data_IF_099970876234
#
_entry.id   IF_099970876234
#
_cell.length_a   1.000
_cell.length_b   1.000
_cell.length_c   1.000
_cell.angle_alpha   90.00
_cell.angle_beta   90.00
_cell.angle_gamma   90.00
#
_symmetry.space_group_name_H-M   'P 1'
#
loop_
_entity.id
_entity.type
_entity.pdbx_description
1 polymer ?
#
# COMPACT_ATOMS: atom_id res chain seq x y z
N UNK A 1 -9.91 -0.66 1.86
CA UNK A 1 -9.45 0.58 3.28
C UNK A 1 -10.04 -0.74 4.18
N UNK A 2 -9.44 -1.11 5.08
CA UNK A 2 -9.71 -2.17 6.49
C UNK A 2 -8.88 -3.29 6.20
N UNK A 3 -8.57 -3.70 4.99
CA UNK A 3 -8.47 -5.23 4.90
C UNK A 3 -6.99 -5.59 5.51
N UNK A 4 -6.43 -5.39 5.80
CA UNK A 4 -5.21 -5.26 6.59
C UNK A 4 -3.72 -5.06 5.67
N UNK A 5 -3.54 -3.98 4.83
CA UNK A 5 -2.35 -3.82 3.81
C UNK A 5 -1.48 -3.43 4.95
N UNK A 6 -1.46 -2.95 5.89
CA UNK A 6 -0.42 -2.60 6.66
C UNK A 6 0.27 -3.53 7.50
N UNK A 7 -0.72 -4.22 7.90
CA UNK A 7 -0.49 -5.38 8.81
C UNK A 7 0.34 -6.80 7.53
N UNK A 8 0.03 -6.73 6.42
CA UNK A 8 0.28 -7.52 5.50
C UNK A 8 1.54 -6.82 5.56
N UNK A 9 2.05 -5.94 4.87
CA UNK A 9 3.17 -5.16 4.89
C UNK A 9 4.41 -5.29 5.74
N UNK A 10 3.89 -5.23 7.04
CA UNK A 10 4.96 -5.05 8.98
C UNK A 10 5.17 -6.85 8.29
N UNK A 11 4.44 -7.74 8.41
CA UNK A 11 4.63 -9.21 7.85
C UNK A 11 6.05 -9.82 6.80
N UNK A 12 5.69 -8.94 5.49
CA UNK A 12 6.26 -8.90 4.28
C UNK A 12 7.43 -8.20 4.48
N UNK A 13 7.62 -7.33 5.46
CA UNK A 13 8.74 -6.40 5.83
C UNK A 13 9.82 -7.47 7.16
N UNK A 14 8.98 -7.90 7.46
CA UNK A 14 9.75 -8.74 8.59
C UNK A 14 9.97 -10.44 8.12
N UNK A 15 9.16 -11.00 6.99
CA UNK A 15 9.68 -12.07 6.21
C UNK A 15 10.85 -11.98 5.67
N UNK A 16 11.49 -10.53 4.88
CA UNK A 16 12.37 -10.26 3.81
C UNK A 16 13.50 -10.07 4.81
N UNK A 17 13.67 -9.52 5.91
CA UNK A 17 14.66 -9.19 6.81
C UNK A 17 15.31 -10.44 7.41
N UNK A 18 14.12 -11.35 7.74
CA UNK A 18 14.53 -12.81 8.22
C UNK A 18 15.39 -13.81 7.12
N UNK A 19 14.89 -13.55 5.71
CA UNK A 19 15.67 -13.97 4.99
C UNK A 19 17.13 -13.26 4.13
N UNK A 20 17.29 -12.25 5.04
CA UNK A 20 18.84 -11.66 5.03
C UNK A 20 18.48 -10.54 3.40
N UNK A 21 17.46 -10.60 3.09
CA UNK A 21 16.95 -9.23 1.96
C UNK A 21 17.30 -7.91 3.02
N UNK A 22 17.29 -6.35 2.15
CA UNK A 22 17.68 -5.43 2.73
C UNK A 22 15.94 -4.38 1.93
N UNK A 23 15.09 -4.83 2.27
CA UNK A 23 13.76 -4.06 2.07
C UNK A 23 13.84 -3.04 2.83
N UNK A 24 12.93 -1.75 1.93
CA UNK A 24 12.69 -0.48 2.36
C UNK A 24 10.83 -0.91 2.11
N UNK A 25 10.23 -0.14 2.96
CA UNK A 25 8.59 0.29 2.97
C UNK A 25 9.13 1.88 2.66
N UNK A 26 7.38 1.85 1.81
CA UNK A 26 6.81 2.92 1.04
C UNK A 26 5.91 2.91 1.18
N UNK A 27 4.97 4.17 1.74
CA UNK A 27 3.66 4.46 1.76
C UNK A 27 3.54 5.60 1.20
N UNK A 28 3.41 5.57 -0.85
CA UNK A 28 3.75 6.77 -1.22
C UNK A 28 2.32 8.29 -1.25
N UNK A 29 1.39 7.32 -0.71
CA UNK A 29 0.36 8.83 0.16
C UNK A 29 -0.25 8.14 1.53
N UNK A 30 -0.16 8.74 2.54
CA UNK A 30 -0.93 8.49 3.73
C UNK A 30 -2.00 9.17 3.97
N UNK A 31 -2.99 8.92 3.78
CA UNK A 31 -4.42 9.68 4.54
C UNK A 31 -4.79 9.27 5.76
N UNK A 32 -5.12 9.86 6.37
CA UNK A 32 -6.15 10.32 7.80
C UNK A 32 -5.41 10.15 9.03
N UNK A 33 -3.93 11.08 8.96
CA UNK A 33 -2.86 11.65 10.17
C UNK A 33 -2.38 12.75 9.78
N UNK A 34 -2.14 12.97 10.75
CA UNK A 34 -1.50 14.94 10.57
C UNK A 34 -0.17 14.75 10.01
N UNK A 35 0.61 13.98 10.41
CA UNK A 35 1.75 13.75 10.00
C UNK A 35 2.64 12.69 9.63
N UNK A 36 3.30 11.84 9.10
CA UNK A 36 4.24 10.17 9.30
C UNK A 36 4.20 9.67 10.54
N UNK A 37 4.44 10.63 11.46
CA UNK A 37 4.89 10.47 13.17
C UNK A 37 3.46 10.15 14.01
N UNK A 38 2.08 10.20 13.12
CA UNK A 38 1.08 10.71 13.94
C UNK A 38 0.60 8.58 14.03
N UNK A 39 0.18 8.38 15.66
CA UNK A 39 -0.17 6.79 15.81
C UNK A 39 -1.22 6.05 14.64
N UNK A 40 -2.10 6.76 13.86
CA UNK A 40 -2.49 6.41 13.14
C UNK A 40 -2.07 6.40 11.75
N UNK A 41 -0.48 6.64 11.25
CA UNK A 41 0.12 6.43 9.80
C UNK A 41 0.51 5.45 9.85
N UNK A 42 0.84 4.05 8.74
CA UNK A 42 0.75 3.38 8.56
C UNK A 42 2.39 3.12 8.32
N UNK A 43 3.01 4.21 8.04
CA UNK A 43 4.62 4.61 8.43
C UNK A 43 4.91 4.03 9.59
N UNK A 44 4.21 4.80 10.44
CA UNK A 44 5.18 4.36 11.60
C UNK A 44 4.29 3.27 12.57
N UNK A 45 3.27 2.51 11.99
CA UNK A 45 3.06 1.25 12.91
C UNK A 45 4.22 0.36 12.04
N UNK A 46 4.45 0.49 10.59
CA UNK A 46 5.53 -0.73 10.38
C UNK A 46 7.13 -0.78 10.80
N UNK A 47 7.07 1.00 10.98
CA UNK A 47 8.80 1.22 11.78
C UNK A 47 8.75 0.60 13.00
N UNK A 48 7.63 1.14 14.06
CA UNK A 48 7.43 0.46 15.28
C UNK A 48 7.62 -0.58 15.23
N UNK A 49 6.91 -1.72 14.56
CA UNK A 49 7.03 -3.49 14.93
C UNK A 49 8.13 -3.93 14.28
N UNK A 50 8.65 -3.44 12.97
CA UNK A 50 9.95 -4.15 12.51
C UNK A 50 10.99 -3.66 12.95
N UNK A 51 11.90 -4.55 13.90
CA UNK A 51 13.21 -4.49 15.00
C UNK A 51 14.04 -3.69 13.96
N UNK A 52 14.72 -4.09 12.02
CA UNK A 52 15.63 -3.49 11.66
C UNK A 52 15.42 -2.32 11.64
N UNK A 53 13.88 -1.39 11.54
CA UNK A 53 13.37 -0.05 11.21
C UNK A 53 13.48 0.85 12.50
N UNK A 54 13.93 0.41 14.00
CA UNK A 54 13.81 0.78 15.48
C UNK A 54 15.00 2.06 14.83
N UNK A 55 14.68 2.95 15.16
CA UNK A 55 15.72 4.38 15.60
C UNK A 55 15.31 5.13 14.07
N UNK A 56 14.99 4.44 12.76
CA UNK A 56 14.98 5.02 11.54
C UNK A 56 13.62 6.03 11.39
N UNK A 57 13.47 6.92 10.62
CA UNK A 57 12.54 8.26 10.24
C UNK A 57 11.93 7.51 9.96
N UNK A 58 10.09 7.36 10.22
CA UNK A 58 9.07 6.64 9.47
C UNK A 58 8.47 8.10 8.27
N UNK A 59 9.20 9.07 8.19
CA UNK A 59 8.89 10.07 7.75
C UNK A 59 9.55 9.78 6.15
N UNK A 60 10.65 9.33 6.43
CA UNK A 60 11.47 9.29 4.90
C UNK A 60 10.27 8.07 3.99
N UNK A 61 9.58 6.85 4.70
CA UNK A 61 8.69 6.16 4.08
C UNK A 61 7.64 6.80 3.12
N UNK A 62 7.31 8.08 3.36
CA UNK A 62 6.34 8.38 2.80
C UNK A 62 6.11 10.01 1.95
N UNK A 63 6.07 10.34 0.82
CA UNK A 63 5.83 10.93 -0.44
C UNK A 63 4.63 12.25 0.53
N UNK A 64 3.65 11.54 0.06
CA UNK A 64 2.50 12.55 1.00
C UNK A 64 1.55 12.04 1.70
N UNK A 65 1.41 13.12 3.22
CA UNK A 65 0.55 12.80 3.97
C UNK A 65 -0.86 14.21 3.58
N UNK A 66 -1.72 13.87 4.37
CA UNK A 66 -2.91 14.33 4.38
C UNK A 66 -3.72 14.20 5.67
N UNK A 67 -4.35 14.86 6.43
CA UNK A 67 -5.28 14.56 7.36
C UNK A 67 -6.69 14.00 7.54
N UNK A 68 -7.42 14.24 6.07
CA UNK A 68 -8.50 13.82 5.88
C UNK A 68 -8.45 12.34 5.75
N UNK A 69 -9.19 11.58 6.26
CA UNK A 69 -9.83 9.88 5.93
C UNK A 69 -9.81 9.71 4.88
N UNK A 70 -9.68 10.17 3.81
CA UNK A 70 -10.02 10.08 2.41
C UNK A 70 -9.21 9.72 1.15
N UNK A 71 -10.12 9.56 -0.22
CA UNK A 71 -8.68 8.97 -1.00
C UNK A 71 -8.15 10.29 -1.65
N UNK A 72 -6.74 9.75 -1.90
CA UNK A 72 -5.82 10.88 -1.63
C UNK A 72 -6.07 12.31 -2.30
N UNK A 73 -6.48 11.78 -3.56
CA UNK A 73 -6.95 13.06 -4.74
C UNK A 73 -8.07 14.20 -3.64
N UNK A 74 -8.75 13.38 -3.02
CA UNK A 74 -10.07 14.34 -2.06
C UNK A 74 -9.27 14.79 -0.84
N UNK A 75 -8.17 14.48 -0.20
CA UNK A 75 -7.57 14.71 1.23
C UNK A 75 -6.67 15.94 0.41
N UNK A 76 -6.29 15.47 -0.84
CA UNK A 76 -5.15 17.11 -1.55
C UNK A 76 -6.04 18.16 -1.34
N UNK A 77 -6.91 18.14 -1.98
CA UNK A 77 -8.06 18.82 -2.62
C UNK A 77 -8.47 19.49 -1.35
N UNK A 78 -8.93 19.06 -0.48
CA UNK A 78 -9.15 19.33 0.96
C UNK A 78 -8.30 20.63 1.29
N UNK A 79 -7.19 20.44 1.51
CA UNK A 79 -5.89 20.69 1.82
C UNK A 79 -5.42 21.88 0.97
N UNK A 80 -5.97 22.22 -0.02
CA UNK A 80 -5.59 23.06 -1.22
C UNK A 80 -4.46 22.92 -2.05
N UNK A 81 -3.93 21.60 -1.63
CA UNK A 81 -2.56 20.77 -2.67
C UNK A 81 -3.22 19.80 -3.67
N UNK A 82 -2.25 19.30 -4.33
CA UNK A 82 -2.84 18.37 -5.50
C UNK A 82 -0.93 17.08 -5.56
N UNK A 83 -1.44 16.00 -5.72
CA UNK A 83 -0.12 15.04 -6.14
C UNK A 83 -0.05 15.43 -7.27
N UNK A 84 1.07 15.54 -7.58
CA UNK A 84 2.14 15.56 -9.00
C UNK A 84 2.33 13.98 -8.81
N UNK A 85 1.77 13.42 -10.22
CA UNK A 85 2.19 11.67 -10.12
C UNK A 85 3.16 11.59 -10.50
N UNK A 86 3.78 12.59 -11.53
CA UNK A 86 4.90 12.62 -12.14
C UNK A 86 5.95 12.44 -11.14
N UNK A 87 5.91 13.34 -10.19
CA UNK A 87 6.79 13.99 -8.95
C UNK A 87 7.03 12.39 -8.25
N UNK A 88 5.86 11.76 -7.90
CA UNK A 88 5.20 10.64 -7.24
C UNK A 88 6.07 9.38 -7.59
N UNK A 89 5.83 9.06 -8.82
CA UNK A 89 6.80 8.16 -9.79
C UNK A 89 8.48 8.26 -9.40
N UNK A 90 8.89 9.51 -9.93
CA UNK A 90 10.56 9.69 -9.71
C UNK A 90 10.63 9.51 -8.09
N UNK A 91 10.09 9.93 -7.30
CA UNK A 91 10.22 9.96 -6.06
C UNK A 91 10.44 8.09 -5.49
N UNK A 92 9.63 7.57 -6.10
CA UNK A 92 9.07 6.08 -6.07
C UNK A 92 10.43 5.01 -6.42
N UNK A 93 11.05 5.54 -7.57
CA UNK A 93 11.88 5.01 -8.12
C UNK A 93 13.07 5.69 -6.96
N UNK A 94 13.47 7.06 -7.21
CA UNK A 94 14.70 7.55 -5.89
C UNK A 94 15.00 6.09 -5.06
N UNK A 95 13.77 6.54 -3.93
CA UNK A 95 13.97 5.75 -2.60
C UNK A 95 13.78 4.43 -2.67
N UNK A 96 13.10 3.96 -4.30
CA UNK A 96 13.76 2.41 -4.20
C UNK A 96 15.37 1.75 -4.82
N UNK A 97 16.23 2.66 -4.40
CA UNK A 97 17.28 2.82 -4.92
C UNK A 97 18.47 1.94 -3.51
N UNK A 98 18.56 0.68 -4.13
CA UNK A 98 19.25 0.32 -2.73
C UNK A 98 18.97 -0.59 -2.07
N UNK A 99 16.99 -0.54 -2.28
CA UNK A 99 16.16 -1.68 -1.57
C UNK A 99 15.92 -2.57 -2.23
N UNK A 100 16.00 -3.92 -1.43
CA UNK A 100 16.27 -5.01 -2.44
C UNK A 100 15.25 -6.02 -1.33
N UNK A 101 14.10 -5.90 -1.95
CA UNK A 101 12.81 -5.84 -2.19
C UNK A 101 12.56 -4.11 -2.23
N UNK A 102 11.93 -3.23 -2.82
CA UNK A 102 10.95 -2.19 -2.18
C UNK A 102 9.48 -2.68 -1.87
N UNK A 103 8.73 -2.11 -0.55
CA UNK A 103 7.60 -3.08 -0.50
C UNK A 103 6.94 -1.55 -0.66
N UNK A 104 5.93 -1.51 -2.19
CA UNK A 104 4.76 -0.06 -1.53
C UNK A 104 3.50 -0.51 -1.20
N UNK A 105 3.25 0.15 0.04
CA UNK A 105 1.38 0.19 0.56
C UNK A 105 0.63 0.95 -0.36
N UNK A 106 0.19 0.72 -1.44
CA UNK A 106 -1.21 1.63 -1.82
C UNK A 106 -1.95 1.96 -0.78
N UNK A 107 -2.20 3.54 -0.90
CA UNK A 107 -3.83 3.67 -0.02
C UNK A 107 -4.70 3.60 -0.68
N UNK A 108 -5.50 2.81 -0.13
CA UNK A 108 -7.39 2.02 -0.62
C UNK A 108 -7.08 0.78 -1.40
N UNK A 109 -7.70 0.87 -2.56
CA UNK A 109 -8.00 -0.43 -3.27
C UNK A 109 -7.42 0.51 -4.92
N UNK A 110 -7.41 0.06 -6.05
CA UNK A 110 -7.00 0.05 -7.32
C UNK A 110 -7.40 1.21 -7.84
N UNK A 111 -8.80 0.95 -7.79
CA UNK A 111 -9.43 2.03 -8.62
C UNK A 111 -9.62 3.51 -7.59
N UNK A 112 -8.66 3.77 -6.26
CA UNK A 112 -8.67 5.24 -5.77
C UNK A 112 -7.88 5.99 -6.30
N UNK A 113 -8.55 6.97 -6.80
CA UNK A 113 -7.96 8.22 -7.63
C UNK A 113 -6.53 8.88 -6.40
N UNK A 114 -5.50 8.96 -7.29
CA UNK A 114 -4.43 9.91 -6.96
C UNK A 114 -4.79 11.57 -7.60
N UNK A 115 -5.25 11.50 -8.88
CA UNK A 115 -5.98 12.79 -9.30
C UNK A 115 -7.18 12.65 -9.81
N UNK A 116 -7.25 13.56 -10.66
CA UNK A 116 -8.72 13.70 -11.73
C UNK A 116 -8.35 12.35 -12.63
N UNK A 117 -6.95 12.81 -13.01
CA UNK A 117 -7.21 11.63 -14.29
C UNK A 117 -5.93 10.13 -13.77
N UNK A 118 -5.55 10.11 -12.83
CA UNK A 118 -4.49 9.10 -12.41
C UNK A 118 -5.32 8.33 -11.11
N UNK A 119 -5.58 6.84 -11.58
CA UNK A 119 -5.91 6.00 -10.55
C UNK A 119 -4.78 5.43 -9.90
N UNK A 120 -4.78 4.90 -8.62
CA UNK A 120 -3.99 3.64 -7.92
C UNK A 120 -3.01 2.66 -8.96
N UNK A 121 -4.43 2.41 -9.75
CA UNK A 121 -4.30 1.44 -10.94
C UNK A 121 -3.01 1.49 -11.82
N UNK A 122 -3.16 2.98 -12.28
CA UNK A 122 -1.91 3.63 -13.34
C UNK A 122 -0.89 3.97 -12.27
N UNK A 123 -0.64 4.23 -11.33
CA UNK A 123 0.65 4.06 -10.42
C UNK A 123 1.51 2.88 -10.51
N UNK A 124 0.82 1.75 -10.41
CA UNK A 124 1.43 0.20 -9.97
C UNK A 124 1.06 0.10 -11.28
N UNK A 125 0.84 0.17 -12.68
CA UNK A 125 1.26 -0.25 -13.97
C UNK A 125 2.43 0.49 -14.74
N UNK A 126 2.77 2.38 -13.57
CA UNK A 126 3.61 2.94 -14.49
C UNK A 126 4.77 2.30 -13.49
N UNK A 127 5.28 1.93 -12.28
CA UNK A 127 5.92 1.61 -11.95
C UNK A 127 6.68 0.35 -11.77
N UNK A 128 5.80 -0.61 -12.38
CA UNK A 128 5.75 -1.98 -13.32
C UNK A 128 6.38 -3.17 -12.08
N UNK A 129 5.81 -2.59 -10.94
CA UNK A 129 5.84 -3.15 -9.82
C UNK A 129 5.03 -4.58 -9.82
N UNK A 130 5.12 -6.12 -9.27
CA UNK A 130 4.27 -6.90 -9.19
C UNK A 130 3.18 -6.99 -7.76
N UNK A 131 2.06 -6.64 -8.27
CA UNK A 131 1.25 -6.65 -7.00
C UNK A 131 1.16 -7.68 -6.02
N UNK A 132 0.84 -7.82 -4.81
CA UNK A 132 0.24 -8.80 -3.66
C UNK A 132 -1.18 -8.11 -3.38
N UNK A 133 -1.67 -8.79 -3.62
CA UNK A 133 -3.86 -8.56 -3.20
C UNK A 133 -3.80 -9.17 -1.93
N UNK A 134 -4.18 -7.93 -1.12
CA UNK A 134 -4.52 -8.23 0.09
C UNK A 134 -6.49 -8.76 0.45
N UNK A 135 -7.22 -9.36 0.80
CA UNK A 135 -7.75 -9.63 0.68
C UNK A 135 -8.68 -10.04 2.38
N UNK A 136 -9.57 -9.50 2.49
CA UNK A 136 -10.32 -9.85 4.23
C UNK A 136 -11.40 -11.16 4.11
N UNK A 137 -11.20 -12.15 4.61
CA UNK A 137 -11.35 -13.36 4.98
C UNK A 137 -12.97 -13.34 5.23
N UNK A 138 -14.35 -12.92 4.46
CA UNK A 138 -15.26 -12.56 5.12
C UNK A 138 -16.33 -12.26 3.95
N UNK A 139 -17.68 -11.95 4.01
CA UNK A 139 -19.12 -11.92 3.18
C UNK A 139 -18.35 -10.62 1.89
N UNK A 140 -18.63 -10.91 0.88
CA UNK A 140 -17.89 -10.02 -0.33
C UNK A 140 -17.00 -10.33 -0.95
N UNK A 141 -15.50 -11.06 -0.13
CA UNK A 141 -14.68 -11.23 -0.26
C UNK A 141 -13.91 -11.84 -2.15
N UNK A 142 -14.94 -13.00 -2.30
CA UNK A 142 -15.23 -13.24 -3.60
C UNK A 142 -15.07 -12.16 -4.93
N UNK A 143 -16.40 -11.43 -4.67
CA UNK A 143 -16.58 -10.25 -5.43
C UNK A 143 -14.98 -9.33 -5.32
N UNK A 144 -14.72 -8.92 -4.59
CA UNK A 144 -13.85 -7.78 -4.09
C UNK A 144 -12.62 -8.34 -5.24
N UNK A 145 -12.60 -9.36 -4.44
CA UNK A 145 -10.59 -9.83 -4.70
C UNK A 145 -10.99 -10.02 -6.53
N UNK A 146 -11.78 -11.06 -7.06
CA UNK A 146 -12.12 -10.93 -8.30
C UNK A 146 -11.96 -9.93 -9.28
N UNK A 147 -12.81 -8.87 -8.97
CA UNK A 147 -13.14 -7.49 -9.73
C UNK A 147 -11.34 -6.86 -9.64
N UNK A 148 -10.68 -7.26 -8.58
CA UNK A 148 -9.34 -6.72 -8.21
C UNK A 148 -8.38 -6.78 -9.69
N UNK A 149 -8.30 -8.94 -9.41
CA UNK A 149 -7.73 -9.48 -10.44
C UNK A 149 -7.95 -8.84 -12.12
N UNK A 150 -9.40 -8.91 -12.30
CA UNK A 150 -10.11 -8.31 -13.51
C UNK A 150 -9.30 -7.04 -13.86
N UNK A 151 -9.33 -6.33 -12.74
CA UNK A 151 -9.06 -4.62 -13.36
C UNK A 151 -7.65 -4.45 -13.69
N UNK A 152 -6.59 -5.19 -12.64
CA UNK A 152 -5.34 -5.68 -13.00
C UNK A 152 -4.68 -6.33 -14.68
N UNK A 153 -5.83 -7.31 -14.62
CA UNK A 153 -5.68 -8.43 -15.84
C UNK A 153 -5.75 -7.53 -17.00
N UNK A 154 -7.05 -6.30 -17.08
CA UNK A 154 -7.33 -5.55 -18.32
C UNK A 154 -6.41 -4.71 -18.44
N UNK A 155 -4.94 -4.20 -17.51
CA UNK A 155 -4.31 -3.11 -17.26
C UNK A 155 -2.94 -4.18 -17.82
N UNK A 156 -3.01 -5.17 -18.18
CA UNK A 156 -1.69 -6.71 -18.37
C UNK A 156 -0.65 -6.81 -17.16
N UNK A 157 -1.42 -6.91 -16.00
CA UNK A 157 -0.53 -6.59 -14.71
C UNK A 157 -1.23 -7.56 -14.09
N UNK A 158 0.03 -8.93 -14.34
CA UNK A 158 0.11 -9.94 -13.29
C UNK A 158 0.02 -9.64 -12.00
N UNK A 159 -0.61 -10.08 -10.55
CA UNK A 159 0.22 -9.81 -9.28
C UNK A 159 0.72 -11.66 -8.85
N UNK A 160 1.36 -11.24 -7.61
CA UNK A 160 1.99 -12.10 -7.34
C UNK A 160 1.08 -13.39 -7.15
N UNK A 161 0.31 -12.68 -5.70
CA UNK A 161 -0.68 -13.67 -5.49
C UNK A 161 -1.41 -13.17 -4.52
N UNK A 162 -2.40 -13.56 -3.85
CA UNK A 162 -3.72 -12.99 -3.37
C UNK A 162 -3.25 -13.91 -1.78
N UNK A 163 -3.16 -12.77 -0.70
CA UNK A 163 -3.08 -13.32 1.08
C UNK A 163 -4.08 -13.06 1.33
N UNK A 164 -5.39 -13.86 2.15
CA UNK A 164 -6.26 -14.13 3.06
C UNK A 164 -6.06 -13.64 4.35
N UNK A 165 -6.39 -12.44 4.75
CA UNK A 165 -6.29 -11.75 6.30
C UNK A 165 -7.51 -12.16 6.81
N UNK A 166 -7.36 -13.10 7.74
CA UNK A 166 -8.52 -13.33 8.48
C UNK A 166 -8.20 -12.90 10.13
N UNK A 167 -9.06 -12.23 10.42
CA UNK A 167 -8.76 -11.53 12.30
C UNK A 167 -9.78 -12.87 12.93
N UNK A 168 -10.72 -13.67 12.83
CA UNK A 168 -10.82 -14.09 13.67
C UNK A 168 -11.32 -15.27 13.59
N UNK A 169 -11.54 -16.27 12.50
CA UNK A 169 -11.84 -17.84 11.96
C UNK A 169 -11.42 -17.61 10.69
N UNK A 170 -10.90 -18.76 10.01
CA UNK A 170 -11.45 -19.26 8.31
C UNK A 170 -12.27 -19.65 7.93
N UNK A 171 -12.97 -18.45 7.32
CA UNK A 171 -14.11 -18.29 6.64
C UNK A 171 -14.69 -19.16 5.38
N UNK A 172 -15.60 -20.12 4.92
CA UNK A 172 -15.53 -20.94 3.88
C UNK A 172 -15.19 -19.94 2.67
N UNK A 173 -15.34 -18.77 2.44
CA UNK A 173 -15.48 -17.90 1.79
C UNK A 173 -14.05 -18.15 0.76
N UNK A 174 -13.07 -17.97 1.97
CA UNK A 174 -11.74 -17.44 1.56
C UNK A 174 -11.46 -19.11 0.66
N UNK A 175 -12.08 -19.85 1.09
CA UNK A 175 -11.18 -21.45 0.13
C UNK A 175 -12.11 -21.62 -1.66
N UNK A 176 -12.74 -20.58 -1.70
CA UNK A 176 -13.11 -20.19 -3.39
C UNK A 176 -12.35 -19.43 -4.29
N UNK A 177 -11.30 -18.56 -3.60
CA UNK A 177 -10.40 -17.84 -4.52
C UNK A 177 -9.16 -18.66 -4.43
#
# INVERSE_FOLDING_TARGET
TGVGKTVLSLALMQYLYARNHKPCYLKPAQTGCRDPYDTDSDAQFVYRYVGELKGKDCADAVIYCFKEAKAPYFAARDEGKSIDTEFLLQEIKHRGEGCSPLVIEAAGGLMVPLSEETMMIDLVAKTGTKPIIAARAGLGTINHTLLTVEALKNRGIAPLGIIMIDAEKPQTNSRMI
#
